data_IF_189380493067
#
_entry.id   IF_189380493067
#
_cell.length_a   1.000
_cell.length_b   1.000
_cell.length_c   1.000
_cell.angle_alpha   90.00
_cell.angle_beta   90.00
_cell.angle_gamma   90.00
#
_symmetry.space_group_name_H-M   'P 1'
#
loop_
_entity.id
_entity.type
_entity.pdbx_description
1 polymer ?
#
# COMPACT_ATOMS: atom_id res chain seq x y z
N UNK A 1 -24.90 -64.65 0.22
CA UNK A 1 -24.84 -64.00 1.38
C UNK A 1 -24.02 -62.92 1.21
N UNK A 2 -24.84 -61.94 1.46
CA UNK A 2 -24.09 -60.22 1.58
C UNK A 2 -23.73 -60.37 3.00
N UNK A 3 -22.22 -59.90 3.07
CA UNK A 3 -21.60 -59.33 4.14
C UNK A 3 -21.63 -57.88 4.16
N UNK A 4 -21.94 -56.89 5.10
CA UNK A 4 -21.93 -55.81 4.97
C UNK A 4 -20.66 -54.91 5.84
N UNK A 5 -19.98 -53.72 5.33
CA UNK A 5 -19.03 -53.33 6.04
C UNK A 5 -19.15 -51.64 5.54
N UNK A 6 -20.00 -51.25 6.18
CA UNK A 6 -20.21 -49.41 6.23
C UNK A 6 -19.22 -48.85 7.57
N UNK A 7 -18.25 -48.42 6.69
CA UNK A 7 -19.01 -46.42 7.33
C UNK A 7 -17.39 -45.83 6.99
N UNK A 8 -17.33 -44.75 6.60
CA UNK A 8 -17.16 -43.10 7.34
C UNK A 8 -15.68 -42.69 7.22
N UNK A 9 -15.19 -42.26 5.54
CA UNK A 9 -13.90 -41.24 5.86
C UNK A 9 -14.69 -40.31 4.93
N UNK A 10 -15.47 -40.53 3.77
CA UNK A 10 -15.75 -39.95 2.48
C UNK A 10 -16.90 -38.76 3.54
N UNK A 11 -16.85 -37.93 3.96
CA UNK A 11 -17.57 -36.66 4.53
C UNK A 11 -16.89 -35.69 5.31
N UNK A 12 -15.29 -35.43 5.60
CA UNK A 12 -15.01 -34.39 6.21
C UNK A 12 -14.70 -32.90 5.33
N UNK A 13 -16.21 -32.55 4.99
CA UNK A 13 -15.87 -30.62 4.68
C UNK A 13 -15.26 -30.45 3.07
N UNK A 14 -15.65 -31.02 2.23
CA UNK A 14 -15.52 -30.55 0.81
C UNK A 14 -16.70 -29.35 0.62
N UNK A 15 -17.00 -28.54 1.06
CA UNK A 15 -18.15 -27.35 0.44
C UNK A 15 -17.65 -26.37 1.02
N UNK A 16 -16.11 -25.98 0.80
CA UNK A 16 -15.84 -24.67 0.77
C UNK A 16 -16.69 -24.26 -0.52
N UNK A 17 -17.44 -23.14 -0.95
CA UNK A 17 -17.68 -22.86 -2.06
C UNK A 17 -16.55 -22.24 -2.12
N UNK A 18 -16.09 -22.59 -3.33
CA UNK A 18 -14.85 -21.70 -4.44
C UNK A 18 -15.01 -20.70 -4.86
N UNK A 19 -14.81 -19.73 -3.76
CA UNK A 19 -14.86 -18.39 -3.76
C UNK A 19 -14.04 -18.16 -5.36
N UNK A 20 -14.68 -17.01 -6.18
CA UNK A 20 -14.22 -17.21 -7.40
C UNK A 20 -12.70 -16.62 -7.25
N UNK A 21 -12.06 -16.67 -8.07
CA UNK A 21 -10.12 -16.34 -8.49
C UNK A 21 -10.02 -14.82 -7.94
N UNK A 22 -8.65 -14.49 -7.16
CA UNK A 22 -8.02 -13.14 -7.07
C UNK A 22 -7.39 -13.44 -8.71
N UNK A 23 -7.91 -12.30 -9.69
CA UNK A 23 -6.75 -12.36 -10.96
C UNK A 23 -5.56 -12.08 -10.77
N UNK A 24 -4.52 -12.63 -11.38
CA UNK A 24 -3.21 -11.96 -11.04
C UNK A 24 -2.91 -11.36 -12.41
N UNK A 25 -2.40 -10.78 -13.51
CA UNK A 25 -1.96 -9.79 -14.48
C UNK A 25 -0.27 -9.58 -14.88
N UNK A 26 0.12 -10.97 -15.03
CA UNK A 26 1.56 -11.06 -15.40
C UNK A 26 1.90 -10.17 -16.47
N UNK A 27 2.11 -8.86 -16.30
CA UNK A 27 3.22 -8.13 -17.37
C UNK A 27 4.53 -8.39 -17.29
N UNK A 28 4.67 -9.89 -17.88
CA UNK A 28 5.79 -10.55 -18.22
C UNK A 28 7.62 -10.13 -17.08
N UNK A 29 7.18 -9.72 -15.84
CA UNK A 29 8.11 -10.06 -14.87
C UNK A 29 8.82 -11.10 -14.44
N UNK A 30 10.08 -11.37 -14.04
CA UNK A 30 10.86 -12.23 -13.88
C UNK A 30 10.28 -12.61 -12.44
N UNK A 31 9.32 -12.04 -11.34
CA UNK A 31 9.66 -12.56 -10.22
C UNK A 31 7.89 -12.42 -9.80
N UNK A 32 6.53 -11.93 -10.67
CA UNK A 32 5.46 -12.44 -10.59
C UNK A 32 4.98 -13.74 -9.72
N UNK A 33 5.79 -14.82 -10.02
CA UNK A 33 5.83 -15.82 -9.25
C UNK A 33 5.64 -15.78 -8.01
N UNK A 34 6.95 -15.06 -7.12
CA UNK A 34 6.95 -15.07 -5.82
C UNK A 34 5.95 -14.00 -5.25
N UNK A 35 5.18 -13.47 -6.18
CA UNK A 35 3.57 -12.93 -5.82
C UNK A 35 2.70 -13.85 -5.25
N UNK A 36 2.32 -14.78 -6.82
CA UNK A 36 2.05 -16.33 -6.54
C UNK A 36 1.62 -17.22 -5.12
N UNK A 37 3.37 -17.29 -5.32
CA UNK A 37 3.75 -18.00 -3.87
C UNK A 37 3.22 -17.33 -2.86
N UNK A 38 3.65 -15.95 -2.25
CA UNK A 38 2.60 -15.57 -1.16
C UNK A 38 1.15 -15.89 -0.66
N UNK A 39 0.51 -15.23 -2.21
CA UNK A 39 -0.54 -15.72 -1.94
C UNK A 39 -1.24 -16.85 -2.11
N UNK A 40 -0.48 -17.96 -2.29
CA UNK A 40 -0.80 -19.97 -2.37
C UNK A 40 -0.46 -19.93 -0.91
N UNK A 41 0.36 -19.48 -0.27
CA UNK A 41 1.17 -19.55 1.14
C UNK A 41 -0.03 -19.18 1.88
N UNK A 42 -0.87 -18.04 1.80
CA UNK A 42 -1.81 -17.67 2.61
C UNK A 42 -3.18 -18.22 2.00
N UNK A 43 -3.30 -19.14 1.85
CA UNK A 43 -3.98 -20.10 1.22
C UNK A 43 -5.48 -19.43 0.21
N UNK A 44 -4.69 -18.56 -0.55
CA UNK A 44 -6.04 -17.61 -1.78
C UNK A 44 -5.66 -18.70 -2.60
N UNK A 45 -7.40 -19.01 -3.59
CA UNK A 45 -7.31 -18.69 -4.90
C UNK A 45 -7.00 -18.12 -5.44
N UNK A 46 -6.28 -18.24 -6.84
CA UNK A 46 -5.83 -17.36 -7.74
C UNK A 46 -5.48 -17.79 -9.22
N UNK A 47 -5.95 -17.42 -10.48
CA UNK A 47 -5.59 -17.76 -11.79
C UNK A 47 -4.69 -16.71 -12.00
N UNK A 48 -3.74 -16.64 -12.91
CA UNK A 48 -2.61 -15.98 -13.56
C UNK A 48 -2.83 -15.95 -14.99
N UNK A 49 -2.87 -14.73 -15.65
CA UNK A 49 -3.08 -14.29 -16.83
C UNK A 49 -2.19 -13.30 -17.79
N UNK A 50 -1.07 -13.69 -18.48
CA UNK A 50 -0.25 -12.34 -19.50
C UNK A 50 -1.08 -11.28 -19.63
N UNK A 51 -0.68 -10.12 -19.84
CA UNK A 51 -1.35 -8.84 -20.22
C UNK A 51 -2.20 -8.93 -21.29
N UNK A 52 -1.82 -9.77 -22.14
CA UNK A 52 -2.10 -9.86 -23.62
C UNK A 52 -3.04 -11.43 -23.88
N UNK A 53 -2.99 -12.14 -22.71
CA UNK A 53 -4.07 -13.27 -22.65
C UNK A 53 -5.26 -13.03 -23.08
N UNK A 54 -6.28 -12.21 -22.91
CA UNK A 54 -7.50 -11.60 -22.31
C UNK A 54 -7.56 -10.44 -22.59
N UNK A 55 -8.70 -10.19 -23.20
CA UNK A 55 -9.42 -8.52 -22.79
C UNK A 55 -9.90 -8.19 -21.61
N UNK A 56 -10.07 -6.90 -21.43
CA UNK A 56 -10.72 -6.49 -20.04
C UNK A 56 -11.88 -6.99 -19.76
N UNK A 57 -12.86 -7.32 -20.87
CA UNK A 57 -14.51 -7.29 -21.47
C UNK A 57 -14.20 -9.38 -20.85
N UNK A 58 -13.11 -10.00 -21.23
CA UNK A 58 -13.27 -11.46 -20.63
C UNK A 58 -12.58 -11.45 -18.96
N UNK A 59 -11.56 -10.57 -18.53
CA UNK A 59 -11.52 -10.56 -17.30
C UNK A 59 -13.04 -10.10 -16.20
N UNK A 60 -13.78 -9.39 -16.82
CA UNK A 60 -15.09 -8.92 -16.11
C UNK A 60 -15.83 -10.50 -15.84
N UNK A 61 -15.58 -10.94 -16.92
CA UNK A 61 -16.47 -12.29 -16.82
C UNK A 61 -16.13 -13.01 -16.08
N UNK A 62 -14.88 -13.61 -15.99
CA UNK A 62 -14.26 -13.94 -15.03
C UNK A 62 -14.97 -13.97 -13.12
N UNK A 63 -15.56 -12.49 -13.33
CA UNK A 63 -16.27 -12.00 -12.68
C UNK A 63 -14.70 -12.63 -10.99
N UNK A 64 -14.06 -11.51 -10.61
CA UNK A 64 -12.26 -11.81 -9.99
C UNK A 64 -13.37 -10.91 -8.67
N UNK A 65 -12.53 -11.11 -7.77
CA UNK A 65 -12.98 -10.80 -6.16
C UNK A 65 -11.79 -10.29 -5.91
N UNK A 66 -10.82 -9.79 -6.93
CA UNK A 66 -9.89 -8.86 -6.71
C UNK A 66 -8.58 -9.09 -8.14
N UNK A 67 -8.07 -8.32 -7.67
CA UNK A 67 -7.10 -8.33 -9.32
C UNK A 67 -5.37 -7.57 -8.56
N UNK A 68 -4.70 -8.31 -9.00
CA UNK A 68 -3.52 -8.02 -8.62
C UNK A 68 -2.56 -7.88 -10.01
N UNK A 69 -2.02 -6.68 -9.93
CA UNK A 69 -0.77 -6.06 -11.18
C UNK A 69 0.40 -6.21 -10.87
N UNK A 70 0.93 -6.93 -11.76
CA UNK A 70 1.99 -7.63 -11.33
C UNK A 70 3.21 -6.27 -11.81
N UNK A 71 4.67 -6.48 -11.43
CA UNK A 71 5.71 -5.38 -12.27
C UNK A 71 5.71 -6.09 -13.50
N UNK A 72 6.42 -5.15 -14.11
CA UNK A 72 6.71 -5.54 -15.47
C UNK A 72 7.67 -4.55 -16.54
N UNK A 73 8.40 -4.93 -17.70
CA UNK A 73 9.54 -3.50 -18.23
C UNK A 73 8.09 -3.19 -19.25
N UNK A 74 9.08 -1.91 -19.82
CA UNK A 74 8.23 -1.15 -20.57
C UNK A 74 7.39 -0.24 -19.98
N UNK A 75 6.31 0.53 -20.17
CA UNK A 75 5.66 1.57 -19.66
C UNK A 75 4.28 0.90 -19.39
N UNK A 76 3.57 2.08 -19.01
CA UNK A 76 1.61 1.58 -18.85
C UNK A 76 0.85 1.34 -20.02
N UNK A 77 1.63 1.90 -20.86
CA UNK A 77 0.85 2.25 -22.42
C UNK A 77 1.44 0.97 -23.17
N UNK A 78 1.86 0.15 -22.57
CA UNK A 78 3.03 -1.52 -23.40
C UNK A 78 1.85 -2.13 -22.42
N UNK A 79 1.43 -2.01 -21.28
CA UNK A 79 1.04 -3.35 -19.93
C UNK A 79 -0.29 -3.82 -20.54
N UNK A 80 -0.31 -4.17 -21.64
CA UNK A 80 -1.65 -4.56 -22.38
C UNK A 80 -2.94 -4.53 -21.66
N UNK A 81 -3.87 -5.15 -20.83
CA UNK A 81 -5.08 -4.96 -20.56
C UNK A 81 -5.00 -3.98 -18.97
N UNK A 82 -3.22 -3.48 -18.47
CA UNK A 82 -3.17 -3.78 -16.78
C UNK A 82 -3.93 -2.11 -17.04
N UNK A 83 -3.66 -1.10 -17.89
CA UNK A 83 -3.84 0.07 -17.85
C UNK A 83 -5.64 0.27 -18.09
N UNK A 84 -5.97 -0.25 -18.05
CA UNK A 84 -7.52 -0.43 -18.73
C UNK A 84 -8.35 -1.40 -18.00
N UNK A 85 -7.65 -1.99 -16.84
CA UNK A 85 -8.15 -2.77 -15.81
C UNK A 85 -8.20 -1.78 -14.76
N UNK A 86 -7.22 -1.17 -14.42
CA UNK A 86 -7.20 0.13 -13.28
C UNK A 86 -8.65 1.32 -13.42
N UNK A 87 -9.05 1.22 -14.49
CA UNK A 87 -9.93 2.03 -14.76
C UNK A 87 -11.40 1.72 -14.65
N UNK A 88 -11.46 0.46 -15.38
CA UNK A 88 -12.37 -0.19 -15.33
C UNK A 88 -13.26 -1.20 -13.87
N UNK A 89 -11.96 -1.90 -13.86
CA UNK A 89 -12.17 -2.71 -12.10
C UNK A 89 -11.80 -2.29 -11.31
N UNK A 90 -10.49 -1.49 -11.30
CA UNK A 90 -10.26 -0.43 -9.96
C UNK A 90 -11.10 0.16 -8.92
N UNK A 91 -12.32 0.62 -10.17
CA UNK A 91 -13.60 1.45 -8.85
C UNK A 91 -14.71 0.06 -8.58
N UNK A 92 -14.30 -1.00 -8.62
CA UNK A 92 -15.68 -1.84 -8.85
C UNK A 92 -14.95 -3.08 -7.88
N UNK A 93 -13.50 -3.33 -7.86
CA UNK A 93 -12.65 -4.35 -7.27
C UNK A 93 -11.62 -4.50 -6.07
N UNK A 94 -10.98 -4.61 -5.24
CA UNK A 94 -9.74 -4.45 -4.56
C UNK A 94 -8.74 -4.95 -5.81
N UNK A 95 -8.07 -3.90 -6.15
CA UNK A 95 -6.46 -3.84 -6.83
C UNK A 95 -4.98 -3.22 -6.27
N UNK A 96 -4.52 -4.45 -6.44
CA UNK A 96 -3.52 -4.12 -5.57
C UNK A 96 -1.87 -3.98 -7.01
N UNK A 97 -1.77 -3.15 -7.27
CA UNK A 97 -0.67 -2.59 -8.62
C UNK A 97 0.67 -2.57 -7.48
N UNK A 98 1.83 -3.61 -8.60
CA UNK A 98 3.48 -3.77 -7.72
C UNK A 98 4.34 -2.79 -8.78
N UNK A 99 4.64 -2.07 -8.82
CA UNK A 99 5.81 -1.63 -9.60
C UNK A 99 5.04 -1.00 -10.88
N UNK A 100 5.36 -1.65 -11.75
CA UNK A 100 4.34 -1.48 -13.09
C UNK A 100 3.15 -0.92 -12.61
N UNK A 101 2.04 -2.07 -12.01
CA UNK A 101 0.93 -1.51 -11.34
C UNK A 101 0.91 -0.30 -11.16
N UNK A 102 1.49 0.17 -9.82
CA UNK A 102 1.77 1.35 -9.37
C UNK A 102 1.79 2.49 -10.60
N UNK A 103 2.42 2.55 -11.66
CA UNK A 103 2.43 2.82 -12.60
C UNK A 103 1.16 3.21 -13.78
N UNK A 104 0.50 1.97 -13.71
CA UNK A 104 -0.61 2.20 -14.22
C UNK A 104 -1.93 2.91 -13.47
N UNK A 105 -1.28 2.48 -12.33
CA UNK A 105 -2.22 3.55 -11.43
C UNK A 105 -2.05 4.80 -11.41
N UNK A 106 -1.24 5.51 -11.59
CA UNK A 106 -0.85 7.00 -11.11
C UNK A 106 -1.07 7.45 -12.67
N UNK A 107 -0.63 6.78 -13.73
CA UNK A 107 -1.49 6.79 -14.81
C UNK A 107 -2.68 7.06 -15.42
N UNK A 108 -3.57 6.31 -15.07
CA UNK A 108 -5.14 6.03 -15.17
C UNK A 108 -5.59 7.45 -14.72
N UNK A 109 -5.30 7.44 -13.61
CA UNK A 109 -5.84 8.94 -12.95
C UNK A 109 -5.05 10.37 -13.22
N UNK A 110 -4.09 10.67 -14.70
CA UNK A 110 -3.73 11.48 -15.38
C UNK A 110 -2.51 11.84 -14.67
N UNK A 111 -1.46 10.99 -13.63
CA UNK A 111 -0.18 10.91 -13.46
C UNK A 111 0.82 10.84 -14.61
N UNK A 112 2.34 11.53 -14.83
CA UNK A 112 3.02 10.98 -16.19
C UNK A 112 3.81 10.39 -15.45
N UNK A 113 4.21 9.08 -16.15
CA UNK A 113 5.25 8.45 -15.81
C UNK A 113 7.07 8.25 -16.39
N UNK A 114 7.24 8.82 -15.41
CA UNK A 114 8.98 9.28 -16.07
C UNK A 114 10.00 8.56 -15.59
N UNK A 115 11.30 8.84 -16.13
CA UNK A 115 12.27 8.53 -16.02
C UNK A 115 12.90 8.66 -14.17
N UNK A 116 13.15 7.72 -13.63
CA UNK A 116 13.70 8.15 -12.55
C UNK A 116 14.83 8.74 -12.31
N UNK A 117 14.70 10.03 -11.46
CA UNK A 117 15.41 11.33 -11.40
C UNK A 117 16.68 10.86 -10.89
N UNK A 118 17.14 9.88 -9.78
CA UNK A 118 18.10 8.78 -9.49
C UNK A 118 18.59 7.93 -10.28
N UNK A 119 18.51 7.35 -10.96
CA UNK A 119 18.44 6.78 -12.71
C UNK A 119 18.11 5.65 -12.40
N UNK A 120 18.55 4.37 -13.39
CA UNK A 120 17.95 3.15 -12.77
C UNK A 120 18.31 2.32 -11.39
N UNK A 121 17.24 1.96 -10.98
CA UNK A 121 17.45 1.03 -9.66
C UNK A 121 16.99 -0.44 -10.09
N UNK A 122 18.11 -1.19 -9.84
CA UNK A 122 18.22 -2.52 -9.94
C UNK A 122 18.71 -3.53 -8.92
N UNK A 123 17.66 -4.00 -8.26
CA UNK A 123 18.44 -4.70 -6.97
C UNK A 123 18.91 -3.65 -5.78
N UNK A 124 18.85 -2.57 -5.47
CA UNK A 124 19.37 -1.55 -4.67
C UNK A 124 17.97 -1.54 -3.56
N UNK A 125 18.51 -1.83 -2.05
CA UNK A 125 17.78 -1.67 -0.98
C UNK A 125 17.31 0.05 -0.64
N UNK A 126 16.06 0.61 -0.38
CA UNK A 126 15.67 1.86 -0.57
C UNK A 126 14.75 1.64 1.43
N UNK A 127 14.93 2.88 2.21
CA UNK A 127 14.20 3.11 3.27
C UNK A 127 12.78 3.94 2.66
N UNK A 128 11.95 2.87 3.12
CA UNK A 128 10.63 3.50 2.55
C UNK A 128 9.72 4.03 3.91
N UNK A 129 9.23 5.23 3.62
CA UNK A 129 8.55 5.39 5.11
C UNK A 129 7.47 5.81 4.29
N UNK A 130 6.22 5.14 5.56
CA UNK A 130 4.70 5.39 5.05
C UNK A 130 3.56 5.91 5.96
N UNK A 131 2.35 6.51 5.46
CA UNK A 131 1.00 6.82 6.77
C UNK A 131 0.58 6.61 5.66
N UNK A 132 -0.92 5.59 6.71
CA UNK A 132 -2.39 5.20 6.23
C UNK A 132 -3.05 6.02 6.74
N UNK A 133 -2.57 7.24 7.63
CA UNK A 133 -3.40 7.51 8.14
C UNK A 133 -4.56 7.68 9.75
N UNK A 134 -4.04 6.04 9.80
CA UNK A 134 -4.94 5.28 10.58
C UNK A 134 -6.06 4.54 10.11
N UNK A 135 -6.20 4.73 8.55
CA UNK A 135 -6.71 3.40 7.93
C UNK A 135 -5.90 2.07 7.91
N UNK A 136 -6.88 1.63 7.42
CA UNK A 136 -6.50 0.14 7.28
C UNK A 136 -6.12 0.05 5.76
N UNK A 137 -4.88 -0.14 4.92
CA UNK A 137 -4.21 -0.74 3.81
C UNK A 137 -3.31 -1.60 3.80
N UNK A 138 -2.41 -1.43 2.68
CA UNK A 138 -1.41 -2.10 2.57
C UNK A 138 -0.49 -2.33 3.67
N UNK A 139 -0.05 -1.03 4.45
CA UNK A 139 0.70 -1.13 5.08
C UNK A 139 0.49 -1.47 6.54
N UNK A 140 -0.91 -1.93 7.14
CA UNK A 140 -1.67 -2.36 8.16
C UNK A 140 -0.66 -3.26 9.06
N UNK A 141 -0.33 -3.48 10.25
CA UNK A 141 -0.08 -4.27 11.18
C UNK A 141 1.52 -4.04 10.90
N UNK A 142 2.67 -3.23 10.39
CA UNK A 142 3.64 -2.95 10.27
C UNK A 142 3.95 -2.41 11.66
N UNK A 143 5.46 -2.17 11.76
CA UNK A 143 6.33 -1.87 13.21
C UNK A 143 5.51 -0.25 12.97
N UNK A 144 5.33 0.10 14.29
CA UNK A 144 5.07 1.18 14.69
C UNK A 144 5.83 1.66 15.78
N UNK A 145 6.76 2.81 16.38
CA UNK A 145 6.90 3.42 17.39
C UNK A 145 6.11 4.64 17.52
N UNK A 146 5.47 4.01 19.03
CA UNK A 146 4.88 5.12 19.47
C UNK A 146 6.12 5.60 20.27
N UNK A 147 6.66 6.60 20.25
CA UNK A 147 7.26 7.41 20.88
C UNK A 147 6.48 7.98 22.07
N UNK A 148 6.34 6.90 22.79
CA UNK A 148 6.18 7.69 24.48
C UNK A 148 7.28 8.45 24.95
N UNK A 149 6.75 9.71 24.84
CA UNK A 149 7.61 10.75 25.28
C UNK A 149 7.35 10.92 27.05
N UNK A 150 8.36 10.24 27.81
CA UNK A 150 8.68 10.05 28.99
C UNK A 150 8.90 11.67 28.92
N UNK A 151 8.65 12.09 30.43
CA UNK A 151 8.75 13.28 30.70
C UNK A 151 9.89 13.86 31.30
N UNK A 152 11.50 13.50 30.79
CA UNK A 152 12.36 14.10 31.56
C UNK A 152 13.72 14.04 30.78
N UNK A 153 13.31 14.61 28.89
CA UNK A 153 14.86 14.91 28.45
C UNK A 153 14.42 16.16 27.50
N UNK A 154 13.53 16.63 27.73
CA UNK A 154 12.73 17.55 26.61
C UNK A 154 13.63 18.86 26.55
N UNK A 155 15.02 19.08 26.69
CA UNK A 155 15.27 20.36 26.60
C UNK A 155 16.46 20.08 25.44
N UNK A 156 17.02 19.37 24.49
CA UNK A 156 17.45 19.13 23.36
C UNK A 156 17.23 18.93 22.08
N UNK A 157 16.05 18.35 22.00
CA UNK A 157 15.55 18.32 20.54
C UNK A 157 14.64 19.23 20.33
N UNK A 158 14.14 20.33 20.68
CA UNK A 158 13.16 21.22 20.32
C UNK A 158 13.67 22.14 19.56
N UNK A 159 15.28 22.77 18.98
CA UNK A 159 15.66 23.90 19.06
C UNK A 159 16.09 23.91 17.53
N UNK A 160 15.25 22.81 16.86
CA UNK A 160 15.95 22.85 15.22
C UNK A 160 14.71 22.85 13.77
N UNK A 161 13.09 23.18 14.83
CA UNK A 161 11.88 22.79 14.17
C UNK A 161 11.42 24.40 13.95
N UNK A 162 11.41 25.38 13.06
CA UNK A 162 11.18 26.76 12.53
C UNK A 162 10.10 27.25 13.48
N UNK A 163 10.11 28.69 14.43
CA UNK A 163 9.23 29.34 14.38
C UNK A 163 9.96 30.69 13.96
N UNK A 164 8.89 31.12 13.02
CA UNK A 164 9.12 32.39 12.38
C UNK A 164 8.41 33.47 13.42
N UNK A 165 9.40 34.31 13.48
CA UNK A 165 9.41 35.51 14.80
C UNK A 165 8.32 36.34 13.96
N UNK A 166 7.27 36.88 14.05
CA UNK A 166 6.61 38.43 14.29
C UNK A 166 7.08 39.63 15.41
N UNK A 167 7.38 40.51 15.67
CA UNK A 167 7.51 41.46 16.30
C UNK A 167 6.61 42.44 16.54
N UNK A 168 5.95 42.10 17.55
CA UNK A 168 4.77 43.23 18.08
C UNK A 168 4.05 43.35 19.42
N UNK A 169 5.05 44.28 19.68
CA UNK A 169 4.30 44.89 21.15
C UNK A 169 4.81 44.63 22.70
N UNK A 170 6.13 44.89 23.07
CA UNK A 170 6.66 45.59 24.35
C UNK A 170 5.96 45.68 25.51
N UNK A 171 6.29 45.08 26.39
CA UNK A 171 5.97 45.31 28.07
C UNK A 171 7.08 45.22 28.52
N UNK A 172 7.22 45.75 29.51
CA UNK A 172 8.73 45.67 30.77
C UNK A 172 8.17 44.89 31.51
N UNK A 173 9.36 44.30 32.04
CA UNK A 173 9.10 43.08 32.85
C UNK A 173 8.76 43.66 34.78
N UNK A 174 8.58 42.58 35.76
CA UNK A 174 8.25 42.70 37.11
C UNK A 174 7.04 43.17 37.58
N UNK A 175 6.23 42.52 37.69
CA UNK A 175 4.87 42.78 38.75
C UNK A 175 4.78 41.20 39.55
N UNK A 176 4.89 41.56 41.00
CA UNK A 176 4.99 40.09 41.92
C UNK A 176 3.53 39.63 41.83
N UNK A 177 2.58 40.26 41.32
CA UNK A 177 1.05 39.66 41.41
C UNK A 177 0.78 38.80 40.45
N UNK A 178 1.21 38.09 39.10
CA UNK A 178 0.95 37.96 38.00
C UNK A 178 1.54 36.09 37.93
N UNK A 179 2.51 36.26 39.39
CA UNK A 179 2.80 34.85 39.65
C UNK A 179 2.16 33.72 40.33
N UNK A 180 1.16 33.68 39.93
CA UNK A 180 0.12 32.43 40.87
C UNK A 180 -1.02 32.43 39.95
N UNK A 181 -0.87 32.13 38.96
CA UNK A 181 -1.99 31.57 38.27
C UNK A 181 -1.37 30.86 36.71
N UNK A 182 -0.22 30.50 36.49
CA UNK A 182 0.10 29.36 35.66
C UNK A 182 -0.61 27.95 35.68
N UNK A 183 -2.07 27.73 35.01
CA UNK A 183 -2.17 26.87 35.00
C UNK A 183 -1.65 25.83 34.06
N UNK A 184 -1.17 24.50 35.25
CA UNK A 184 -0.22 23.56 34.29
C UNK A 184 -0.65 23.94 32.74
N UNK A 185 0.29 24.13 31.64
CA UNK A 185 -0.64 23.70 30.22
C UNK A 185 -0.87 22.19 30.36
N UNK A 186 -2.05 21.92 29.69
CA UNK A 186 -2.53 20.81 29.96
C UNK A 186 -1.76 20.26 28.65
N UNK A 187 -0.69 20.10 28.07
CA UNK A 187 0.10 19.79 27.05
C UNK A 187 -0.89 18.67 26.34
N UNK A 188 -1.88 19.09 25.60
CA UNK A 188 -2.33 17.52 24.56
C UNK A 188 -1.19 17.46 23.55
N UNK A 189 -0.39 15.95 24.25
CA UNK A 189 0.36 15.27 23.52
C UNK A 189 -0.54 14.78 22.27
N UNK A 190 -0.24 15.14 21.23
CA UNK A 190 -0.54 15.13 20.25
C UNK A 190 0.43 13.93 19.68
N UNK A 191 -0.39 12.15 20.40
CA UNK A 191 0.31 10.93 19.57
C UNK A 191 0.46 11.36 17.79
N UNK A 192 1.67 11.72 18.28
CA UNK A 192 2.54 11.37 16.69
C UNK A 192 2.53 10.47 16.15
N UNK A 193 2.35 9.01 15.63
CA UNK A 193 2.38 7.93 15.81
C UNK A 193 3.25 8.07 14.51
N UNK A 194 5.09 7.34 15.06
CA UNK A 194 6.06 7.73 13.91
C UNK A 194 6.29 6.00 13.15
N UNK A 195 5.92 5.71 12.02
CA UNK A 195 6.03 4.60 11.60
C UNK A 195 7.48 4.44 11.41
N UNK A 196 8.08 3.04 11.35
CA UNK A 196 9.57 3.00 11.42
C UNK A 196 9.45 2.78 9.57
N UNK A 197 10.73 3.55 8.85
CA UNK A 197 11.01 3.06 7.64
C UNK A 197 10.97 1.77 7.57
N UNK A 198 11.01 1.04 6.43
CA UNK A 198 10.77 -0.57 6.38
C UNK A 198 11.81 -0.45 4.81
N UNK A 199 12.67 -1.97 4.74
CA UNK A 199 13.34 -1.87 3.43
C UNK A 199 13.40 -2.44 2.61
N UNK A 200 12.94 -2.06 1.83
CA UNK A 200 12.42 -2.17 0.46
C UNK A 200 13.64 -2.33 -0.87
N UNK A 201 12.86 -3.64 -1.54
CA UNK A 201 13.25 -4.00 -3.12
C UNK A 201 13.22 -3.26 -4.05
N UNK A 202 14.05 -2.56 -4.74
CA UNK A 202 13.52 -1.73 -5.86
C UNK A 202 14.26 -2.19 -6.83
N UNK A 203 13.79 -2.32 -8.18
CA UNK A 203 13.63 -2.83 -9.66
C UNK A 203 13.52 -1.99 -10.95
N UNK A 204 13.11 -0.79 -10.56
CA UNK A 204 12.09 -0.12 -11.56
C UNK A 204 13.46 1.56 -12.08
N UNK A 205 13.21 1.84 -13.14
CA UNK A 205 13.82 2.78 -13.98
C UNK A 205 12.71 4.12 -14.38
N UNK A 206 11.43 3.55 -14.18
CA UNK A 206 10.03 4.26 -14.18
C UNK A 206 9.84 4.91 -12.68
N UNK A 207 9.10 5.89 -12.56
CA UNK A 207 8.33 6.05 -11.49
C UNK A 207 7.23 7.32 -11.58
N UNK A 208 6.32 7.37 -11.22
CA UNK A 208 5.67 8.83 -11.14
C UNK A 208 5.90 10.03 -10.58
N UNK A 209 6.10 10.76 -11.78
CA UNK A 209 6.42 12.13 -11.36
C UNK A 209 5.62 12.95 -10.19
N UNK A 210 6.55 13.58 -9.40
CA UNK A 210 5.76 14.24 -8.69
C UNK A 210 5.04 15.22 -8.61
N UNK A 211 5.55 16.29 -9.98
CA UNK A 211 5.00 17.59 -9.98
C UNK A 211 3.56 17.60 -10.93
N UNK A 212 3.08 16.06 -11.59
CA UNK A 212 2.26 15.54 -12.22
C UNK A 212 1.24 14.58 -11.61
N UNK A 213 1.55 14.15 -9.83
CA UNK A 213 0.60 13.44 -9.68
C UNK A 213 -0.49 13.56 -9.41
N UNK A 214 -1.29 13.01 -9.60
CA UNK A 214 -3.23 13.38 -9.63
C UNK A 214 -3.49 13.40 -7.90
N UNK A 215 -3.39 14.27 -7.47
CA UNK A 215 -3.90 14.18 -5.97
C UNK A 215 -5.14 14.42 -5.71
N UNK A 216 -5.80 14.94 -6.70
CA UNK A 216 -7.39 15.11 -6.24
C UNK A 216 -8.05 13.68 -6.36
N UNK A 217 -7.79 12.49 -7.26
CA UNK A 217 -7.80 11.65 -7.19
C UNK A 217 -7.11 10.32 -5.90
N UNK A 218 -5.58 10.44 -5.79
CA UNK A 218 -4.77 9.79 -5.40
C UNK A 218 -3.98 10.35 -4.02
N UNK A 219 -4.45 9.59 -3.14
CA UNK A 219 -2.76 9.90 -2.21
C UNK A 219 -2.02 9.17 -1.67
N UNK A 220 -0.50 9.86 -1.53
CA UNK A 220 0.37 9.35 -1.17
C UNK A 220 0.64 8.62 -0.44
N UNK A 221 0.86 7.19 -0.29
CA UNK A 221 1.02 6.53 1.20
C UNK A 221 2.11 5.74 1.65
N UNK A 222 3.46 6.06 0.82
CA UNK A 222 4.72 5.84 1.47
C UNK A 222 5.59 6.84 -0.02
N UNK A 223 6.89 6.93 0.56
CA UNK A 223 7.61 7.72 -0.27
C UNK A 223 9.39 7.74 0.35
N UNK A 224 10.03 7.55 -0.38
CA UNK A 224 11.28 8.19 -0.02
C UNK A 224 12.25 8.75 0.81
N UNK A 225 13.22 9.26 1.83
CA UNK A 225 13.54 10.43 2.27
C UNK A 225 13.65 11.38 1.02
N UNK A 226 13.81 11.14 -0.20
CA UNK A 226 14.14 12.34 -1.19
C UNK A 226 12.92 12.74 -1.62
N UNK A 227 11.35 11.90 -1.13
CA UNK A 227 10.55 12.08 -1.31
C UNK A 227 10.10 11.63 -2.95
N UNK A 228 10.55 10.99 -3.12
CA UNK A 228 10.07 9.93 -4.24
C UNK A 228 8.58 8.90 -3.34
N UNK A 229 7.91 8.85 -4.56
CA UNK A 229 6.69 8.30 -4.08
C UNK A 229 6.84 6.86 -4.92
N UNK A 230 6.24 5.79 -3.27
CA UNK A 230 6.79 4.38 -3.25
C UNK A 230 5.36 3.94 -3.22
N UNK A 231 4.21 4.32 -2.65
CA UNK A 231 3.00 3.83 -2.65
C UNK A 231 1.98 4.76 -2.84
N UNK A 232 0.80 4.87 -3.59
CA UNK A 232 -0.72 5.72 -3.50
C UNK A 232 -1.53 4.68 -3.34
N UNK A 233 -3.10 5.52 -2.89
CA UNK A 233 -4.24 4.73 -2.80
C UNK A 233 -4.97 5.56 -3.60
N UNK A 234 -6.23 4.89 -3.79
CA UNK A 234 -7.12 6.21 -4.60
C UNK A 234 -7.75 6.86 -3.13
N UNK A 235 -8.04 7.97 -2.97
CA UNK A 235 -9.32 8.18 -1.82
C UNK A 235 -10.52 8.04 -2.02
N UNK A 236 -11.06 8.01 -2.92
CA UNK A 236 -12.79 7.22 -3.04
C UNK A 236 -12.27 5.91 -2.93
N UNK A 237 -12.02 5.10 -3.91
CA UNK A 237 -11.93 3.86 -3.93
C UNK A 237 -10.83 3.10 -3.25
N UNK A 238 -10.64 3.23 -1.79
CA UNK A 238 -9.76 2.84 -1.14
C UNK A 238 -9.32 1.77 -1.17
N UNK A 239 -9.83 0.53 -1.82
CA UNK A 239 -9.53 -0.74 -2.03
C UNK A 239 -8.41 -0.66 -2.81
N UNK A 240 -8.26 -0.06 -4.09
CA UNK A 240 -7.52 0.07 -5.09
C UNK A 240 -5.86 1.23 -4.50
N UNK A 241 -5.21 0.46 -4.46
CA UNK A 241 -3.29 0.43 -3.82
C UNK A 241 -2.38 -0.10 -4.76
N UNK A 242 -1.13 0.70 -4.53
CA UNK A 242 -0.21 0.54 -5.26
C UNK A 242 1.29 0.90 -4.71
N UNK A 243 2.33 -0.09 -4.64
CA UNK A 243 3.46 -0.04 -4.43
C UNK A 243 4.51 0.59 -5.49
N UNK A 244 5.71 1.13 -5.56
CA UNK A 244 6.77 1.02 -6.41
C UNK A 244 7.73 0.34 -6.25
N UNK A 245 7.97 0.11 -5.02
CA UNK A 245 9.04 -1.20 -4.50
C UNK A 245 8.36 -2.87 -4.84
N UNK A 246 8.87 -3.29 -5.18
CA UNK A 246 8.81 -5.06 -5.12
C UNK A 246 8.52 -5.59 -3.79
N UNK A 247 7.15 -6.17 -3.36
CA UNK A 247 7.34 -6.78 -1.99
C UNK A 247 7.39 -8.39 -2.33
N UNK A 248 7.85 -8.94 -3.16
CA UNK A 248 8.36 -10.34 -3.35
C UNK A 248 9.74 -10.32 -3.59
N UNK A 249 10.71 -8.97 -3.68
CA UNK A 249 11.88 -9.28 -3.48
C UNK A 249 12.73 -9.78 -2.13
N UNK A 250 13.39 -10.41 -1.74
CA UNK A 250 13.93 -11.45 -0.96
C UNK A 250 14.56 -10.09 0.31
N UNK A 251 14.32 -8.70 -0.36
CA UNK A 251 15.01 -7.13 0.16
C UNK A 251 13.86 -7.06 1.44
N UNK A 252 12.75 -7.17 0.44
CA UNK A 252 11.14 -6.56 1.29
C UNK A 252 10.91 -7.77 2.60
N UNK A 253 11.32 -7.92 3.61
CA UNK A 253 11.43 -8.64 4.95
C UNK A 253 9.66 -8.51 5.20
N UNK A 254 8.91 -7.45 4.75
CA UNK A 254 7.54 -6.90 5.04
C UNK A 254 6.58 -7.62 3.85
N UNK A 255 7.17 -8.33 3.11
CA UNK A 255 6.66 -7.98 1.43
C UNK A 255 4.96 -9.85 1.50
N UNK A 256 5.40 -10.37 2.55
CA UNK A 256 4.11 -11.56 2.53
C UNK A 256 3.17 -10.66 3.27
N UNK A 257 3.81 -9.62 4.20
CA UNK A 257 2.61 -9.06 5.28
C UNK A 257 1.32 -8.30 4.34
N UNK A 258 2.45 -7.70 3.47
CA UNK A 258 1.95 -6.38 2.52
C UNK A 258 0.49 -7.22 1.25
N UNK A 259 1.08 -8.08 0.95
CA UNK A 259 0.43 -9.10 0.48
C UNK A 259 -0.82 -10.11 0.68
N UNK A 260 -0.43 -10.45 2.06
CA UNK A 260 -1.53 -10.99 3.22
C UNK A 260 -2.29 -9.72 3.31
N UNK A 261 -2.57 -8.09 3.64
CA UNK A 261 -3.16 -7.29 3.73
C UNK A 261 -4.14 -6.76 2.88
N UNK A 262 -3.64 -7.26 1.69
CA UNK A 262 -4.14 -7.12 0.08
C UNK A 262 -5.34 -7.86 0.13
N UNK A 263 -5.22 -9.40 0.56
CA UNK A 263 -5.99 -10.58 0.82
C UNK A 263 -7.15 -10.05 1.80
N UNK A 264 -6.59 -9.64 3.49
CA UNK A 264 -7.93 -9.11 4.21
C UNK A 264 -8.77 -8.05 3.54
N UNK A 265 -7.96 -6.86 2.64
CA UNK A 265 -8.69 -5.92 2.27
C UNK A 265 -9.86 -6.58 1.34
N UNK A 266 -9.13 -7.55 0.38
CA UNK A 266 -10.85 -8.38 -0.43
C UNK A 266 -12.17 -9.49 0.61
N UNK A 267 -11.20 -9.66 1.70
CA UNK A 267 -12.19 -10.44 2.93
C UNK A 267 -13.14 -9.27 3.08
N UNK A 268 -12.75 -7.80 3.43
CA UNK A 268 -13.49 -7.03 4.01
C UNK A 268 -14.32 -6.86 3.15
N UNK A 269 -14.15 -6.26 1.76
CA UNK A 269 -15.04 -5.84 1.08
C UNK A 269 -16.28 -6.95 0.60
N UNK A 270 -15.86 -8.11 0.58
CA UNK A 270 -16.68 -9.34 0.54
C UNK A 270 -17.79 -9.46 1.75
N UNK A 271 -17.21 -9.00 2.76
CA UNK A 271 -18.44 -9.05 3.95
C UNK A 271 -18.73 -8.00 4.17
N UNK A 272 -18.80 -6.47 3.68
CA UNK A 272 -19.57 -5.51 3.78
C UNK A 272 -20.62 -5.85 2.07
N UNK A 273 -20.01 -6.26 1.23
CA UNK A 273 -21.33 -6.34 0.25
C UNK A 273 -22.32 -7.74 0.44
N UNK A 274 -22.19 -8.15 1.41
CA UNK A 274 -22.79 -9.26 1.86
C UNK A 274 -24.03 -8.96 3.11
N UNK A 275 -23.57 -7.76 3.54
CA UNK A 275 -24.23 -7.14 4.55
C UNK A 275 -25.58 -5.94 3.73
#
# INVERSE_FOLDING_TARGET
MAVTGSNSSAAVSINREMKNPIIVIDNYDSFTYNLCQYMGELGCHFEVYRNDELTVEELKRKNPRGVLISPGPGTPQDSGISLQTVLELGPLVPLFGVCMGLQCIGEAFGGKVVRSPYGVMHGKSSLVYYDEKGEDGLFSGLPKYVLSLRHSSFLTILFKLHVSYHPALGCHAECPSCLMQRALPIVVVHKTTIHMPIHCGRYHSLVIEKESFPSEELEITAWTEDGLIMAARHKKYKHLQGVQFHPESIITSEGKTIVGNFIKLIEREEAESQN
#
